data_IF_047712611022
#
_entry.id   IF_047712611022
#
_cell.length_a   1.000
_cell.length_b   1.000
_cell.length_c   1.000
_cell.angle_alpha   90.00
_cell.angle_beta   90.00
_cell.angle_gamma   90.00
#
_symmetry.space_group_name_H-M   'P 1'
#
loop_
_entity.id
_entity.type
_entity.pdbx_description
1 polymer ?
#
# COMPACT_ATOMS: atom_id res chain seq x y z
N UNK A 1 14.90 -37.79 -8.65
CA UNK A 1 14.60 -36.17 -7.49
C UNK A 1 15.41 -35.36 -8.17
N UNK A 2 14.71 -34.37 -8.34
CA UNK A 2 14.90 -32.69 -8.70
C UNK A 2 15.84 -32.15 -7.78
N UNK A 3 17.07 -32.13 -8.36
CA UNK A 3 18.06 -31.60 -7.43
C UNK A 3 17.85 -29.87 -6.65
N UNK A 4 17.41 -29.57 -5.48
CA UNK A 4 16.72 -28.80 -4.78
C UNK A 4 17.76 -27.44 -5.37
N UNK A 5 17.41 -26.95 -6.33
CA UNK A 5 18.27 -25.87 -6.34
C UNK A 5 18.62 -24.64 -5.50
N UNK A 6 19.65 -24.00 -5.46
CA UNK A 6 20.25 -23.44 -4.36
C UNK A 6 19.48 -21.86 -4.17
N UNK A 7 18.63 -21.25 -2.81
CA UNK A 7 18.03 -19.90 -3.26
C UNK A 7 18.83 -18.82 -3.57
N UNK A 8 18.58 -17.84 -3.90
CA UNK A 8 19.21 -16.46 -3.95
C UNK A 8 19.50 -16.24 -2.92
N UNK A 9 21.07 -15.99 -3.08
CA UNK A 9 21.39 -15.19 -1.32
C UNK A 9 21.32 -13.86 -1.74
N UNK A 10 20.62 -13.18 -0.46
CA UNK A 10 20.55 -11.85 -0.32
C UNK A 10 21.63 -11.68 0.89
N UNK A 11 22.26 -10.50 0.77
CA UNK A 11 23.52 -10.04 1.42
C UNK A 11 22.80 -8.63 1.60
N UNK A 12 22.25 -7.96 3.19
CA UNK A 12 22.13 -6.92 3.17
C UNK A 12 22.97 -6.42 3.82
N UNK A 13 22.87 -4.48 3.57
CA UNK A 13 24.27 -3.90 3.97
C UNK A 13 23.51 -2.63 4.11
N UNK A 14 22.52 -2.23 5.57
CA UNK A 14 22.35 -1.22 5.59
C UNK A 14 22.92 0.08 5.55
N UNK A 15 24.54 -0.37 5.27
CA UNK A 15 25.59 0.72 5.50
C UNK A 15 25.67 1.46 6.62
N UNK A 16 26.00 2.58 6.83
CA UNK A 16 25.86 3.75 7.92
C UNK A 16 24.98 4.50 8.55
N UNK A 17 23.08 3.55 7.74
CA UNK A 17 22.01 4.30 7.64
C UNK A 17 22.08 3.54 9.30
N UNK A 18 21.32 4.60 10.13
CA UNK A 18 21.01 4.42 11.92
C UNK A 18 19.32 4.72 12.11
N UNK A 19 19.26 5.31 10.81
CA UNK A 19 17.25 5.89 11.22
C UNK A 19 17.06 6.19 9.58
N UNK A 20 15.64 6.13 9.51
CA UNK A 20 15.27 7.03 8.32
C UNK A 20 13.84 8.01 8.81
N UNK A 21 13.20 8.50 8.73
CA UNK A 21 12.63 9.55 8.81
C UNK A 21 11.13 9.02 8.28
N UNK A 22 10.14 8.97 9.83
CA UNK A 22 8.75 8.61 9.02
C UNK A 22 8.45 8.32 7.65
N UNK A 23 8.48 9.98 7.04
CA UNK A 23 8.13 9.88 5.70
C UNK A 23 9.00 9.09 4.50
N UNK A 24 10.19 8.59 5.09
CA UNK A 24 10.71 7.49 4.11
C UNK A 24 10.31 6.20 4.20
N UNK A 25 10.25 5.98 5.61
CA UNK A 25 9.36 4.58 5.90
C UNK A 25 8.25 4.40 5.29
N UNK A 26 7.19 5.33 5.17
CA UNK A 26 6.27 5.53 4.47
C UNK A 26 6.05 5.45 3.32
N UNK A 27 7.28 5.96 2.57
CA UNK A 27 7.42 6.03 0.75
C UNK A 27 8.08 4.68 0.37
N UNK A 28 8.71 4.05 1.46
CA UNK A 28 9.33 2.97 1.06
C UNK A 28 8.58 1.64 0.62
N UNK A 29 7.18 2.05 2.20
CA UNK A 29 6.66 0.88 2.41
C UNK A 29 5.35 1.01 1.64
N UNK A 30 5.01 2.41 1.25
CA UNK A 30 3.87 2.37 -0.29
C UNK A 30 4.32 2.08 -1.41
N UNK A 31 5.60 2.31 -1.73
CA UNK A 31 6.09 1.69 -2.90
C UNK A 31 6.21 0.58 -2.91
N UNK A 32 6.37 -0.48 -1.87
CA UNK A 32 6.47 -2.24 -1.73
C UNK A 32 5.53 -2.31 -2.24
N UNK A 33 4.59 -2.31 -1.71
CA UNK A 33 3.02 -2.21 -1.61
C UNK A 33 2.35 -2.88 -3.08
N UNK A 34 3.29 -2.63 -4.35
CA UNK A 34 3.10 -2.77 -5.47
C UNK A 34 3.34 -4.05 -6.04
N UNK A 35 4.64 -4.79 -5.15
CA UNK A 35 5.45 -5.83 -5.46
C UNK A 35 5.41 -7.01 -4.15
N UNK A 36 4.18 -6.77 -3.22
CA UNK A 36 4.81 -7.65 -1.65
C UNK A 36 4.50 -9.02 -2.95
N UNK A 37 5.13 -10.12 -2.24
CA UNK A 37 5.23 -11.64 -2.56
C UNK A 37 5.29 -11.57 -4.07
N UNK A 38 5.34 -10.52 -5.01
CA UNK A 38 5.61 -10.39 -6.84
C UNK A 38 7.28 -10.07 -7.08
N UNK A 39 7.65 -9.60 -6.16
CA UNK A 39 9.10 -9.23 -6.44
C UNK A 39 10.46 -8.84 -5.24
N UNK A 40 11.65 -8.52 -5.77
CA UNK A 40 12.47 -9.15 -4.90
C UNK A 40 12.57 -7.05 -4.43
N UNK A 41 13.95 -7.18 -3.51
CA UNK A 41 14.90 -5.74 -3.19
C UNK A 41 15.06 -5.12 -4.36
N UNK A 42 15.47 -5.40 -5.97
CA UNK A 42 16.02 -4.51 -6.69
C UNK A 42 14.92 -4.08 -7.35
N UNK A 43 13.76 -4.45 -7.57
CA UNK A 43 12.64 -4.26 -7.94
C UNK A 43 12.02 -2.57 -7.33
N UNK A 44 11.99 -2.90 -5.87
CA UNK A 44 11.56 -1.53 -4.89
C UNK A 44 12.60 -0.88 -5.22
N UNK A 45 14.25 -0.97 -5.19
CA UNK A 45 15.00 0.30 -5.53
C UNK A 45 14.49 0.28 -6.91
N UNK A 46 14.24 -0.25 -7.99
CA UNK A 46 13.72 0.84 -9.32
C UNK A 46 12.73 1.24 -9.42
N UNK A 47 11.64 1.21 -8.37
CA UNK A 47 10.18 1.79 -7.97
C UNK A 47 10.66 3.32 -7.44
N UNK A 48 11.29 3.08 -6.35
CA UNK A 48 11.35 4.43 -5.78
C UNK A 48 12.68 5.36 -6.05
N UNK A 49 13.57 4.78 -7.17
CA UNK A 49 14.82 5.32 -8.27
C UNK A 49 13.88 6.01 -9.19
N UNK A 50 12.47 6.11 -9.65
CA UNK A 50 11.73 6.12 -10.60
C UNK A 50 12.27 5.71 -11.93
N UNK A 51 12.90 4.71 -12.17
CA UNK A 51 13.54 3.82 -12.71
C UNK A 51 12.83 3.33 -14.04
N UNK A 52 12.91 4.10 -15.42
CA UNK A 52 11.66 3.83 -16.97
C UNK A 52 12.11 2.07 -17.26
N UNK A 53 12.63 1.51 -16.44
CA UNK A 53 12.30 -0.38 -16.55
C UNK A 53 11.53 -0.97 -17.19
N UNK A 54 11.53 -1.77 -18.03
CA UNK A 54 10.95 -2.19 -18.96
C UNK A 54 9.40 -3.05 -18.31
N UNK A 55 9.59 -3.72 -16.99
CA UNK A 55 9.40 -4.39 -16.06
C UNK A 55 8.18 -3.70 -15.51
N UNK A 56 8.67 -2.56 -14.64
CA UNK A 56 8.34 -1.47 -13.87
C UNK A 56 7.01 -0.62 -14.76
N UNK A 57 7.14 -0.45 -16.36
CA UNK A 57 6.18 0.13 -16.87
C UNK A 57 5.53 -0.86 -17.11
N UNK A 58 5.37 -2.31 -17.68
CA UNK A 58 4.73 -3.11 -18.01
C UNK A 58 3.75 -3.57 -16.65
N UNK A 59 4.23 -3.39 -15.75
CA UNK A 59 3.47 -3.71 -14.24
C UNK A 59 2.81 -2.31 -13.84
N UNK A 60 3.10 -1.48 -14.30
CA UNK A 60 2.56 -0.27 -14.09
C UNK A 60 2.72 0.68 -12.74
N UNK A 61 4.08 -0.10 -12.25
CA UNK A 61 4.55 0.35 -10.81
C UNK A 61 4.86 1.78 -11.00
N UNK A 62 4.67 2.54 -12.46
CA UNK A 62 4.75 3.57 -12.26
C UNK A 62 3.56 4.79 -11.84
N UNK A 63 3.02 4.36 -11.56
CA UNK A 63 1.59 5.28 -11.11
C UNK A 63 1.50 5.03 -9.58
N UNK A 64 2.24 4.13 -9.08
CA UNK A 64 2.67 4.50 -7.41
C UNK A 64 2.59 5.61 -7.16
N UNK A 65 1.70 6.39 -6.11
CA UNK A 65 2.42 7.62 -5.42
C UNK A 65 4.00 7.59 -4.82
N UNK A 66 4.59 6.67 -4.84
CA UNK A 66 6.26 7.52 -4.42
C UNK A 66 6.98 6.69 -5.15
N UNK A 67 6.50 6.36 -6.61
CA UNK A 67 7.70 6.01 -7.77
C UNK A 67 8.46 7.18 -7.60
N UNK A 68 9.73 7.10 -7.64
CA UNK A 68 10.70 8.09 -7.82
C UNK A 68 10.78 8.86 -6.90
N UNK A 69 10.07 8.34 -5.66
CA UNK A 69 10.70 8.94 -4.56
C UNK A 69 11.92 9.85 -4.13
N UNK A 70 12.82 8.71 -4.58
CA UNK A 70 14.37 8.76 -4.10
C UNK A 70 15.22 9.40 -5.64
N UNK A 71 14.16 9.96 -6.34
CA UNK A 71 15.07 10.39 -7.93
C UNK A 71 16.43 11.12 -7.97
N UNK A 72 16.75 11.24 -6.88
CA UNK A 72 18.07 12.39 -6.78
C UNK A 72 19.01 11.29 -5.69
N UNK A 73 18.51 10.40 -5.64
CA UNK A 73 19.31 9.09 -5.10
C UNK A 73 20.15 8.10 -5.75
N UNK A 74 21.01 7.60 -5.88
CA UNK A 74 21.93 6.70 -6.45
C UNK A 74 20.66 5.04 -6.02
N UNK A 75 21.06 4.14 -6.89
CA UNK A 75 20.22 3.06 -6.67
C UNK A 75 20.94 1.94 -5.63
N UNK A 76 22.44 2.34 -5.26
CA UNK A 76 23.25 2.19 -4.06
C UNK A 76 22.59 2.62 -2.46
N UNK A 77 22.39 3.57 -2.60
CA UNK A 77 21.84 4.59 -1.52
C UNK A 77 20.43 4.24 -1.34
N UNK A 78 19.91 3.87 -2.10
CA UNK A 78 18.32 3.56 -1.78
C UNK A 78 18.71 1.78 -1.45
N UNK A 79 19.28 1.38 -2.08
CA UNK A 79 19.98 0.19 -1.63
C UNK A 79 19.93 0.34 -0.05
N UNK A 80 20.50 0.67 0.23
CA UNK A 80 21.04 0.35 1.46
C UNK A 80 19.70 1.12 2.27
N UNK A 81 18.68 1.94 2.26
CA UNK A 81 17.46 2.30 2.73
C UNK A 81 16.88 0.98 3.02
N UNK A 82 16.39 0.37 1.69
CA UNK A 82 15.56 -0.98 1.66
C UNK A 82 16.03 -1.78 2.69
N UNK A 83 17.43 -2.05 2.77
CA UNK A 83 18.16 -3.01 3.28
C UNK A 83 17.59 -2.74 5.01
N UNK A 84 17.86 -1.51 5.43
CA UNK A 84 17.40 -1.22 6.38
C UNK A 84 15.96 -1.45 7.11
N UNK A 85 15.08 -0.95 6.11
CA UNK A 85 13.79 -1.73 6.33
C UNK A 85 13.68 -2.79 6.39
N UNK A 86 14.59 -3.89 6.12
CA UNK A 86 14.50 -5.61 6.13
C UNK A 86 15.16 -5.39 7.60
N UNK A 87 16.29 -4.94 7.77
CA UNK A 87 17.04 -5.07 9.52
C UNK A 87 16.11 -4.85 10.18
N UNK A 88 15.66 -3.46 10.03
CA UNK A 88 15.04 -3.11 11.05
C UNK A 88 13.32 -3.72 11.61
N UNK A 89 13.42 -4.59 10.30
CA UNK A 89 11.71 -5.69 10.73
C UNK A 89 10.47 -4.99 9.85
N UNK A 90 10.46 -4.03 9.17
CA UNK A 90 9.36 -3.16 8.31
C UNK A 90 8.99 -4.34 7.88
N UNK A 91 10.30 -4.55 6.59
CA UNK A 91 9.91 -5.76 5.24
C UNK A 91 10.69 -6.91 6.16
N UNK A 92 10.05 -7.87 5.46
CA UNK A 92 10.85 -9.48 5.59
C UNK A 92 11.22 -10.08 4.22
N UNK A 93 12.06 -10.93 3.97
CA UNK A 93 12.57 -11.67 2.68
C UNK A 93 11.88 -13.13 3.28
N UNK A 94 10.77 -13.64 1.84
CA UNK A 94 10.48 -14.97 1.42
C UNK A 94 10.87 -15.49 0.77
N UNK A 95 10.71 -16.86 0.28
CA UNK A 95 11.01 -17.37 -0.40
C UNK A 95 10.22 -18.08 -1.81
N UNK A 96 9.94 -17.97 -2.94
CA UNK A 96 9.15 -18.46 -3.45
C UNK A 96 9.96 -18.99 -4.40
N UNK A 97 9.89 -20.56 -4.32
CA UNK A 97 11.26 -21.08 -4.08
C UNK A 97 12.39 -20.83 -4.24
N UNK A 98 13.13 -20.18 -5.19
CA UNK A 98 14.39 -20.03 -5.25
C UNK A 98 14.56 -18.36 -5.00
N UNK A 99 13.54 -17.81 -5.64
CA UNK A 99 13.03 -16.42 -5.94
C UNK A 99 12.83 -15.43 -4.75
N UNK A 100 13.47 -14.74 -3.92
CA UNK A 100 13.23 -13.91 -2.85
C UNK A 100 12.32 -12.90 -3.57
N UNK A 101 11.63 -12.74 -2.18
CA UNK A 101 10.42 -12.10 -2.37
C UNK A 101 9.90 -10.65 -1.94
N UNK A 102 9.85 -9.76 -1.84
CA UNK A 102 9.94 -8.67 -0.18
C UNK A 102 7.94 -9.05 0.52
N UNK A 103 7.94 -9.35 1.62
CA UNK A 103 6.83 -8.93 2.30
C UNK A 103 6.68 -8.01 3.48
N UNK A 104 5.70 -8.05 3.87
CA UNK A 104 5.55 -7.05 5.30
C UNK A 104 5.90 -7.98 6.38
N UNK A 105 5.97 -7.67 7.21
CA UNK A 105 6.16 -7.64 8.51
C UNK A 105 4.54 -6.78 9.43
N UNK A 106 4.52 -7.60 10.29
CA UNK A 106 3.04 -6.80 11.41
C UNK A 106 3.34 -5.55 11.35
N UNK A 107 4.46 -4.93 11.56
CA UNK A 107 5.34 -3.74 12.17
C UNK A 107 5.07 -2.47 10.48
N UNK A 108 5.65 -3.19 9.79
CA UNK A 108 5.22 -2.85 8.31
C UNK A 108 3.96 -2.50 8.10
N UNK A 109 3.56 -3.50 7.81
CA UNK A 109 1.34 -3.62 7.50
C UNK A 109 1.27 -2.60 8.05
N UNK A 110 1.43 -2.20 9.74
CA UNK A 110 0.22 -1.35 10.27
C UNK A 110 0.96 0.19 9.69
N UNK A 111 1.87 0.43 9.59
CA UNK A 111 2.29 1.73 8.80
C UNK A 111 1.50 1.91 7.57
N UNK A 112 1.73 0.81 6.73
CA UNK A 112 1.33 0.96 5.65
C UNK A 112 -0.07 1.34 5.41
N UNK A 113 -0.96 0.32 5.79
CA UNK A 113 -1.96 0.35 6.17
C UNK A 113 -2.54 1.73 6.59
N UNK A 114 -2.50 2.16 7.51
CA UNK A 114 -2.49 3.40 7.74
C UNK A 114 -2.48 4.52 6.85
N UNK A 115 -1.45 4.69 6.64
CA UNK A 115 -0.88 5.14 5.20
C UNK A 115 -2.20 5.15 3.87
N UNK A 116 -1.93 4.06 3.47
CA UNK A 116 -3.30 3.78 2.19
C UNK A 116 -4.52 4.04 2.74
N UNK A 117 -4.99 3.84 4.12
CA UNK A 117 -5.84 4.24 4.90
C UNK A 117 -6.48 5.91 4.56
N UNK A 118 -5.40 6.54 4.67
CA UNK A 118 -5.56 8.00 4.92
C UNK A 118 -5.32 8.73 3.45
N UNK A 119 -4.86 8.31 2.29
CA UNK A 119 -5.13 8.55 0.97
C UNK A 119 -6.15 7.92 0.57
N UNK A 120 -7.04 7.13 1.21
CA UNK A 120 -8.25 6.70 0.17
C UNK A 120 -9.68 7.91 1.06
N UNK A 121 -9.40 8.12 2.68
CA UNK A 121 -10.51 8.97 3.21
C UNK A 121 -10.22 10.12 2.37
N UNK A 122 -8.56 10.53 1.84
CA UNK A 122 -8.74 12.23 1.75
C UNK A 122 -9.45 12.13 0.62
N UNK A 123 -9.30 10.90 -0.48
CA UNK A 123 -10.06 10.58 -1.98
C UNK A 123 -11.61 10.76 -1.67
N UNK A 124 -12.19 10.11 -0.95
CA UNK A 124 -14.25 10.21 -0.03
C UNK A 124 -14.05 11.34 -0.07
N UNK A 125 -13.36 12.56 1.22
CA UNK A 125 -13.08 13.64 1.86
C UNK A 125 -13.90 14.86 0.16
N UNK A 126 -12.98 14.31 -0.57
CA UNK A 126 -12.82 15.34 -1.82
C UNK A 126 -14.06 15.33 -2.48
N UNK A 127 -14.36 13.73 -2.67
CA UNK A 127 -15.43 13.53 -3.52
C UNK A 127 -16.97 13.90 -2.85
N UNK A 128 -17.06 14.05 -2.00
CA UNK A 128 -18.14 14.25 -0.79
C UNK A 128 -18.02 15.97 -0.89
N UNK A 129 -16.91 16.63 -0.58
CA UNK A 129 -16.92 17.95 -0.18
C UNK A 129 -17.13 18.49 -1.78
N UNK A 130 -16.56 18.21 -2.91
CA UNK A 130 -17.23 18.61 -4.57
C UNK A 130 -18.53 18.15 -5.00
N UNK A 131 -19.33 16.91 -4.35
CA UNK A 131 -20.41 16.27 -4.46
C UNK A 131 -20.38 15.80 -6.07
N UNK A 132 -19.59 15.45 -6.50
CA UNK A 132 -19.00 14.57 -7.76
C UNK A 132 -18.15 13.49 -7.19
N UNK A 133 -19.06 11.88 -7.89
CA UNK A 133 -18.90 10.95 -7.89
C UNK A 133 -17.98 10.37 -8.92
N UNK A 134 -17.00 10.40 -9.01
CA UNK A 134 -16.10 9.32 -9.82
C UNK A 134 -16.04 7.49 -9.56
N UNK A 135 -16.82 7.48 -10.29
CA UNK A 135 -17.30 5.69 -10.69
C UNK A 135 -15.69 4.95 -10.27
N UNK A 136 -14.71 5.51 -11.04
CA UNK A 136 -13.69 4.48 -10.97
C UNK A 136 -12.84 4.04 -9.65
N UNK A 137 -12.89 5.40 -8.65
CA UNK A 137 -12.91 4.73 -7.14
C UNK A 137 -13.15 3.17 -6.83
N UNK A 138 -14.37 2.87 -7.02
CA UNK A 138 -15.12 1.40 -6.18
C UNK A 138 -14.43 0.08 -7.62
N UNK A 139 -13.84 0.52 -8.50
CA UNK A 139 -13.68 -0.68 -9.24
C UNK A 139 -11.76 -0.64 -8.63
N UNK A 140 -11.03 0.33 -8.57
CA UNK A 140 -9.58 0.92 -7.77
C UNK A 140 -9.88 -0.41 -6.38
N UNK A 141 -11.03 0.08 -5.49
CA UNK A 141 -11.09 0.00 -4.14
C UNK A 141 -11.57 -1.92 -4.15
N UNK A 142 -12.06 -2.73 -5.34
CA UNK A 142 -12.26 -4.26 -5.48
C UNK A 142 -10.48 -4.84 -5.53
N UNK A 143 -9.65 -4.33 -5.78
CA UNK A 143 -8.01 -4.63 -5.63
C UNK A 143 -7.41 -4.20 -3.93
N UNK A 144 -8.04 -3.47 -3.97
CA UNK A 144 -7.10 -2.73 -2.47
C UNK A 144 -7.40 -3.84 -1.06
N UNK A 145 -6.35 -3.94 -0.35
CA UNK A 145 -6.14 -5.04 0.80
C UNK A 145 -7.71 -4.44 1.47
N UNK A 146 -8.32 -5.54 1.48
CA UNK A 146 -9.87 -5.29 2.74
C UNK A 146 -9.71 -5.10 3.57
N UNK A 147 -8.26 -4.90 4.66
CA UNK A 147 -8.17 -4.40 5.71
C UNK A 147 -8.03 -2.78 5.67
N UNK A 148 -7.23 -1.98 4.58
CA UNK A 148 -7.66 -1.00 4.48
C UNK A 148 -8.90 -0.43 4.12
N UNK A 149 -9.63 -1.15 3.21
CA UNK A 149 -11.12 -1.07 3.19
C UNK A 149 -11.99 -0.70 4.07
N UNK A 150 -11.54 -2.17 5.00
CA UNK A 150 -12.41 -1.50 7.19
C UNK A 150 -11.76 -0.56 7.33
N UNK A 151 -10.50 -0.24 7.55
CA UNK A 151 -10.72 0.47 8.77
C UNK A 151 -10.58 2.54 7.66
N UNK A 152 -10.88 2.44 6.27
CA UNK A 152 -11.10 3.44 5.47
C UNK A 152 -13.10 3.82 6.13
N UNK A 153 -13.53 2.46 6.26
CA UNK A 153 -14.93 2.57 6.94
C UNK A 153 -15.39 3.14 8.01
N UNK A 154 -14.10 2.12 9.32
CA UNK A 154 -13.94 2.63 10.20
C UNK A 154 -13.83 3.81 10.65
N UNK A 155 -13.31 4.90 9.76
CA UNK A 155 -12.56 6.28 9.74
C UNK A 155 -13.71 7.11 9.49
N UNK A 156 -14.70 6.53 8.22
CA UNK A 156 -15.53 7.26 8.27
C UNK A 156 -16.74 7.19 9.19
N UNK A 157 -16.97 6.39 9.57
CA UNK A 157 -17.55 5.95 10.71
C UNK A 157 -17.45 6.75 12.13
N UNK A 158 -16.30 7.06 12.36
CA UNK A 158 -15.92 7.98 13.18
C UNK A 158 -15.78 9.17 12.79
N UNK A 159 -16.28 10.04 12.03
CA UNK A 159 -16.42 10.89 11.84
C UNK A 159 -17.82 11.59 11.78
N UNK A 160 -18.55 10.88 11.98
CA UNK A 160 -20.08 11.43 12.18
C UNK A 160 -20.67 12.04 11.17
N UNK A 161 -20.42 12.21 9.67
CA UNK A 161 -20.21 12.91 8.89
C UNK A 161 -21.15 12.18 7.98
N UNK A 162 -22.70 12.92 7.84
CA UNK A 162 -23.42 12.06 7.34
C UNK A 162 -23.65 12.03 5.60
N UNK A 163 -22.57 13.16 5.47
CA UNK A 163 -22.42 13.57 3.75
C UNK A 163 -21.71 12.44 3.06
N UNK A 164 -21.18 11.24 4.13
CA UNK A 164 -20.83 10.37 3.01
C UNK A 164 -21.94 9.40 2.41
N UNK A 165 -23.15 9.56 3.33
CA UNK A 165 -24.13 8.81 2.94
C UNK A 165 -24.37 8.13 1.33
N UNK A 166 -24.72 9.08 0.96
CA UNK A 166 -24.89 8.88 -0.65
C UNK A 166 -23.84 7.92 -1.93
N UNK A 167 -22.75 8.39 -1.14
CA UNK A 167 -21.57 7.65 -1.35
C UNK A 167 -20.92 6.27 -0.83
N UNK A 168 -21.49 5.86 0.32
CA UNK A 168 -21.67 4.88 0.60
C UNK A 168 -22.72 3.81 -0.05
N UNK A 169 -23.75 4.50 -0.20
CA UNK A 169 -24.74 3.74 -0.27
C UNK A 169 -24.67 3.13 -2.65
N UNK A 170 -23.91 4.10 -3.27
CA UNK A 170 -23.62 3.99 -3.99
C UNK A 170 -22.53 3.22 -4.09
N UNK A 171 -21.64 3.01 -3.63
CA UNK A 171 -20.39 2.16 -3.24
C UNK A 171 -21.07 0.62 -3.12
N UNK A 172 -21.70 0.11 -2.32
CA UNK A 172 -22.54 -0.43 -1.92
C UNK A 172 -23.25 -1.60 -2.66
N UNK A 173 -23.56 -1.19 -3.83
CA UNK A 173 -24.21 -1.91 -4.98
C UNK A 173 -23.40 -2.83 -5.77
N UNK A 174 -21.99 -2.39 -5.64
CA UNK A 174 -21.04 -3.18 -6.53
C UNK A 174 -20.02 -4.13 -5.47
N UNK A 175 -20.91 -4.26 -4.21
CA UNK A 175 -19.49 -4.80 -3.60
C UNK A 175 -20.08 -6.01 -3.02
N UNK A 176 -19.37 -7.09 -2.75
CA UNK A 176 -18.93 -8.45 -2.64
C UNK A 176 -20.08 -8.38 -0.99
N UNK A 177 -20.61 -9.15 -0.15
CA UNK A 177 -21.57 -9.13 0.56
C UNK A 177 -20.75 -8.78 1.94
N UNK A 178 -19.52 -9.05 2.22
CA UNK A 178 -18.73 -8.69 3.59
C UNK A 178 -18.74 -7.67 3.71
N UNK A 179 -18.48 -6.46 2.41
CA UNK A 179 -18.20 -5.43 2.36
C UNK A 179 -19.38 -5.02 2.58
N UNK A 180 -20.34 -5.01 1.71
CA UNK A 180 -21.62 -4.40 1.45
C UNK A 180 -23.14 -4.46 2.99
N UNK A 181 -22.45 -5.48 4.13
CA UNK A 181 -22.69 -5.83 5.35
C UNK A 181 -21.89 -4.47 6.12
N UNK A 182 -20.66 -4.66 5.84
CA UNK A 182 -19.57 -3.50 7.08
C UNK A 182 -20.20 -1.54 6.19
N UNK A 183 -20.18 -1.63 4.85
CA UNK A 183 -20.63 -0.07 4.69
C UNK A 183 -22.01 -0.28 5.41
N UNK A 184 -23.28 -0.79 5.11
CA UNK A 184 -24.91 -0.76 6.21
C UNK A 184 -24.63 -0.47 7.39
N UNK A 185 -23.44 -0.84 8.09
CA UNK A 185 -23.81 -0.95 9.26
C UNK A 185 -23.01 0.74 9.74
N UNK A 186 -22.06 1.24 8.55
CA UNK A 186 -21.46 2.76 8.95
C UNK A 186 -22.29 3.41 8.51
N UNK A 187 -23.26 3.17 7.33
CA UNK A 187 -24.56 3.85 6.99
C UNK A 187 -25.37 4.17 8.24
N UNK A 188 -25.67 3.14 8.77
CA UNK A 188 -26.83 2.92 9.88
C UNK A 188 -26.23 4.44 11.15
N UNK A 189 -25.10 3.97 11.44
CA UNK A 189 -24.52 4.63 12.62
C UNK A 189 -24.24 6.03 12.13
N UNK A 190 -24.10 6.57 11.19
CA UNK A 190 -24.20 7.63 10.56
C UNK A 190 -25.95 8.52 10.64
N UNK A 191 -26.44 7.90 10.48
CA UNK A 191 -27.97 8.13 10.49
C UNK A 191 -28.56 8.52 12.16
N UNK A 192 -28.04 7.65 12.55
CA UNK A 192 -27.99 8.15 14.42
C UNK A 192 -27.60 9.18 14.98
N UNK A 193 -26.25 9.10 14.34
CA UNK A 193 -25.67 10.54 14.89
C UNK A 193 -26.41 11.66 14.94
N UNK A 194 -26.95 12.83 15.58
CA UNK A 194 -27.34 13.56 15.37
C UNK A 194 -26.65 14.89 14.79
#
# INVERSE_FOLDING_TARGET
MMARRQRIRIELAAGEITKLQPEEIRAILRAADELIATAGRSMLVKILKGSKDKKVLEYKMDECPAYGYYHNLTMEEIGKRVDYMIVKGYLKIEYSGRLPMLVFTEKGWEIERETYTKEWYERFKVAVESKVLHLNMFEELKIVNRQVVFALLDKIKESGDKRYIPLLEAWRKGEVRKVREKIGGVTARLEEVQ
#
